data_IF_132720684573
#
_entry.id   IF_132720684573
#
_cell.length_a   1.000
_cell.length_b   1.000
_cell.length_c   1.000
_cell.angle_alpha   90.00
_cell.angle_beta   90.00
_cell.angle_gamma   90.00
#
_symmetry.space_group_name_H-M   'P 1'
#
loop_
_entity.id
_entity.type
_entity.pdbx_description
1 polymer ?
#
# COMPACT_ATOMS: atom_id res chain seq x y z
N UNK A 1 -3.26 12.60 -1.31
CA UNK A 1 -2.01 12.02 -1.83
C UNK A 1 -1.35 12.05 -3.50
N UNK A 2 -2.52 11.47 -4.64
CA UNK A 2 -2.14 11.15 -5.43
C UNK A 2 -2.02 12.45 -6.20
N UNK A 3 -2.90 13.47 -6.16
CA UNK A 3 -2.84 14.93 -6.52
C UNK A 3 -1.15 15.54 -6.38
N UNK A 4 -0.79 15.77 -4.94
CA UNK A 4 0.26 16.17 -4.38
C UNK A 4 1.54 15.49 -5.08
N UNK A 5 1.53 14.05 -5.65
CA UNK A 5 2.44 13.24 -5.99
C UNK A 5 2.76 13.46 -7.37
N UNK A 6 1.28 13.34 -8.21
CA UNK A 6 1.20 13.72 -9.43
C UNK A 6 2.24 15.40 -10.18
N UNK A 7 1.73 16.34 -9.42
CA UNK A 7 1.87 17.47 -9.99
C UNK A 7 3.57 17.77 -9.29
N UNK A 8 3.91 17.43 -7.87
CA UNK A 8 5.25 17.47 -7.45
C UNK A 8 6.33 16.69 -8.21
N UNK A 9 5.78 15.37 -8.86
CA UNK A 9 6.69 14.85 -9.34
C UNK A 9 6.69 15.10 -11.09
N UNK A 10 5.64 15.62 -11.75
CA UNK A 10 5.33 15.71 -12.97
C UNK A 10 5.09 14.40 -13.85
N UNK A 11 4.87 13.47 -12.71
CA UNK A 11 4.96 11.90 -13.50
C UNK A 11 3.32 11.81 -13.13
N UNK A 12 2.98 10.54 -14.19
CA UNK A 12 2.01 9.59 -14.12
C UNK A 12 1.77 8.99 -12.48
N UNK A 13 1.10 8.81 -11.92
CA UNK A 13 0.62 8.06 -10.36
C UNK A 13 -0.03 7.22 -10.43
N UNK A 14 0.33 5.88 -10.51
CA UNK A 14 -0.85 4.77 -10.51
C UNK A 14 -1.34 4.68 -9.26
N UNK A 15 -2.64 4.48 -9.32
CA UNK A 15 -3.52 5.01 -7.72
C UNK A 15 -4.06 3.39 -7.68
N UNK A 16 -3.86 3.13 -6.29
CA UNK A 16 -3.89 1.30 -5.60
C UNK A 16 -4.08 1.17 -4.57
N UNK A 17 -5.41 0.95 -4.11
CA UNK A 17 -6.25 1.43 -2.91
C UNK A 17 -6.15 -0.53 -2.17
N UNK A 18 -6.09 -0.51 -1.11
CA UNK A 18 -6.03 -1.93 -0.26
C UNK A 18 -7.74 -1.39 0.27
N UNK A 19 -8.69 -2.45 -0.68
CA UNK A 19 -10.06 -1.82 0.12
C UNK A 19 -11.15 -3.07 0.56
N UNK A 20 -11.33 -2.97 -1.29
CA UNK A 20 -12.43 -4.29 -1.41
C UNK A 20 -11.84 -5.91 -1.75
N UNK A 21 -11.26 -5.93 -0.52
CA UNK A 21 -10.76 -7.37 -0.83
C UNK A 21 -9.72 -7.74 0.53
N UNK A 22 -9.27 -6.87 1.35
CA UNK A 22 -8.31 -6.88 2.41
C UNK A 22 -8.74 -7.22 3.43
N UNK A 23 -9.31 -8.15 3.88
CA UNK A 23 -10.02 -8.83 4.63
C UNK A 23 -9.39 -9.82 5.93
N UNK A 24 -8.43 -10.57 5.34
CA UNK A 24 -7.82 -11.90 5.90
C UNK A 24 -6.52 -11.29 6.48
N UNK A 25 -6.07 -11.47 7.68
CA UNK A 25 -4.99 -11.29 8.03
C UNK A 25 -3.94 -12.50 8.74
N UNK A 26 -2.26 -12.36 8.03
CA UNK A 26 -1.84 -13.15 8.91
C UNK A 26 -1.36 -13.61 9.88
N UNK A 27 -1.42 -14.25 11.04
CA UNK A 27 -0.61 -14.00 12.40
C UNK A 27 0.42 -14.43 12.68
N UNK A 28 1.56 -14.25 13.40
CA UNK A 28 2.47 -14.84 13.84
C UNK A 28 2.54 -16.21 14.80
N UNK A 29 0.83 -16.01 15.83
CA UNK A 29 0.90 -17.27 16.49
C UNK A 29 -0.56 -17.53 16.20
N UNK A 30 -1.14 -18.76 16.38
CA UNK A 30 -2.47 -19.23 15.86
C UNK A 30 -3.06 -18.78 17.42
N UNK A 31 -2.62 -18.69 18.82
CA UNK A 31 -3.61 -18.63 19.71
C UNK A 31 -3.33 -17.21 20.57
N UNK A 32 -4.30 -16.87 21.20
CA UNK A 32 -4.20 -15.65 22.03
C UNK A 32 -4.84 -15.76 23.34
N UNK A 33 -3.90 -15.57 24.40
CA UNK A 33 -4.15 -15.59 25.66
C UNK A 33 -4.51 -13.98 26.46
N UNK A 34 -5.73 -14.23 27.31
CA UNK A 34 -6.11 -13.15 28.02
C UNK A 34 -6.55 -13.73 29.25
N UNK A 35 -6.31 -13.11 30.27
CA UNK A 35 -6.84 -13.28 31.55
C UNK A 35 -7.01 -14.97 31.98
N UNK A 36 -5.64 -15.91 31.45
CA UNK A 36 -5.73 -17.78 31.51
C UNK A 36 -6.64 -18.08 30.62
N UNK A 37 -7.49 -17.23 29.78
CA UNK A 37 -8.38 -18.03 28.80
C UNK A 37 -7.16 -17.93 27.13
N UNK A 38 -7.28 -19.23 26.43
CA UNK A 38 -6.71 -19.54 25.22
C UNK A 38 -8.26 -19.81 24.30
N UNK A 39 -8.16 -18.55 23.11
CA UNK A 39 -8.65 -18.65 22.30
C UNK A 39 -8.46 -18.62 20.68
N UNK A 40 -8.31 -19.12 19.51
CA UNK A 40 -7.82 -18.79 18.37
C UNK A 40 -7.80 -16.94 18.10
N UNK A 41 -6.31 -16.71 17.39
CA UNK A 41 -6.30 -15.43 16.97
C UNK A 41 -7.52 -14.79 16.40
N UNK A 42 -7.64 -13.81 16.34
CA UNK A 42 -8.49 -13.09 15.48
C UNK A 42 -7.62 -13.09 13.53
N UNK A 43 -8.02 -13.34 12.36
CA UNK A 43 -7.41 -13.21 11.43
C UNK A 43 -8.04 -12.58 10.25
N UNK A 44 -8.87 -11.94 10.76
CA UNK A 44 -9.97 -10.88 9.88
C UNK A 44 -10.78 -11.43 9.85
N UNK A 45 -12.20 -10.13 9.20
CA UNK A 45 -13.41 -10.34 9.44
C UNK A 45 -14.22 -11.62 8.17
N UNK A 46 -12.59 -11.96 6.87
CA UNK A 46 -13.27 -13.13 5.99
C UNK A 46 -12.89 -14.49 6.99
N UNK A 47 -12.50 -14.52 8.02
CA UNK A 47 -11.94 -16.08 9.39
C UNK A 47 -13.02 -16.09 10.66
N UNK A 48 -12.69 -15.13 11.05
CA UNK A 48 -13.50 -15.11 12.40
C UNK A 48 -13.69 -13.21 13.02
N UNK A 49 -14.38 -13.41 13.86
CA UNK A 49 -14.46 -12.21 14.55
C UNK A 49 -13.17 -11.49 15.60
N UNK A 50 -13.17 -10.31 16.23
CA UNK A 50 -12.40 -9.48 16.41
C UNK A 50 -12.63 -10.09 18.11
N UNK A 51 -14.27 -10.01 18.67
CA UNK A 51 -14.33 -9.74 20.01
C UNK A 51 -13.87 -11.42 20.42
N UNK A 52 -13.50 -11.32 22.15
CA UNK A 52 -12.68 -12.21 22.75
C UNK A 52 -13.44 -12.98 23.17
N UNK A 53 -14.21 -14.08 22.31
CA UNK A 53 -15.48 -15.05 22.91
C UNK A 53 -15.06 -16.17 22.30
N UNK A 54 -15.45 -17.72 22.11
CA UNK A 54 -15.11 -18.69 21.46
C UNK A 54 -16.01 -18.72 20.24
N UNK A 55 -17.06 -18.48 20.03
CA UNK A 55 -18.56 -17.92 18.93
C UNK A 55 -18.04 -17.04 18.12
N UNK A 56 -17.05 -15.70 18.62
CA UNK A 56 -16.60 -15.07 17.76
C UNK A 56 -14.90 -15.25 17.15
N UNK A 57 -14.36 -15.94 17.96
CA UNK A 57 -13.07 -17.01 17.85
C UNK A 57 -12.68 -17.82 16.47
N UNK A 58 -14.32 -18.71 16.30
CA UNK A 58 -14.30 -20.02 15.84
C UNK A 58 -14.62 -19.53 14.26
N UNK A 59 -13.74 -19.91 13.69
CA UNK A 59 -13.97 -19.72 12.09
C UNK A 59 -15.09 -20.18 11.08
N UNK A 60 -15.93 -18.96 10.51
CA UNK A 60 -17.05 -19.64 9.97
C UNK A 60 -17.26 -19.11 8.72
N UNK A 61 -17.26 -20.17 7.40
CA UNK A 61 -17.00 -20.17 5.96
C UNK A 61 -18.15 -18.93 5.52
N UNK A 62 -18.89 -18.73 6.07
CA UNK A 62 -20.00 -17.59 5.75
C UNK A 62 -19.69 -16.46 5.79
N UNK A 63 -18.40 -16.03 6.60
CA UNK A 63 -17.63 -15.04 6.32
C UNK A 63 -17.41 -14.79 4.71
N UNK A 64 -16.66 -15.54 4.01
CA UNK A 64 -16.07 -15.37 2.56
C UNK A 64 -17.02 -14.90 1.97
N UNK A 65 -19.16 -15.31 2.33
CA UNK A 65 -19.39 -14.64 1.10
C UNK A 65 -19.80 -13.41 2.00
N UNK A 66 -19.62 -13.07 2.66
CA UNK A 66 -19.87 -11.42 3.24
C UNK A 66 -18.81 -10.54 2.85
N UNK A 67 -17.71 -10.92 2.76
CA UNK A 67 -16.19 -10.63 2.58
C UNK A 67 -16.65 -10.42 0.69
N UNK A 68 -17.21 -11.40 -0.15
CA UNK A 68 -17.56 -11.25 -1.50
C UNK A 68 -18.21 -9.88 -2.01
N UNK A 69 -19.48 -9.92 -0.56
CA UNK A 69 -20.24 -8.96 -1.14
C UNK A 69 -19.76 -7.43 -0.80
N UNK A 70 -19.40 -7.42 0.29
CA UNK A 70 -18.78 -6.08 0.83
C UNK A 70 -17.64 -5.38 -0.14
N UNK A 71 -16.79 -6.45 -0.66
CA UNK A 71 -16.08 -6.03 -1.51
C UNK A 71 -16.96 -5.65 -2.83
N UNK A 72 -17.73 -6.41 -3.21
CA UNK A 72 -18.42 -5.87 -4.41
C UNK A 72 -18.96 -4.67 -4.37
N UNK A 73 -19.98 -4.50 -3.56
CA UNK A 73 -20.16 -3.06 -2.89
C UNK A 73 -19.53 -2.22 -2.56
N UNK A 74 -18.13 -2.17 -2.20
CA UNK A 74 -17.15 -0.83 -1.99
C UNK A 74 -16.65 -0.89 -3.50
N UNK A 75 -16.10 -2.12 -3.88
CA UNK A 75 -15.44 -1.56 -5.50
C UNK A 75 -16.28 -0.72 -6.25
N UNK A 76 -18.03 -1.47 -6.39
CA UNK A 76 -18.79 -0.67 -7.02
C UNK A 76 -18.78 0.97 -6.77
N UNK A 77 -18.58 1.16 -5.64
CA UNK A 77 -19.06 2.50 -5.21
C UNK A 77 -17.63 3.38 -5.76
N UNK A 78 -16.00 2.85 -4.99
CA UNK A 78 -15.05 3.08 -5.94
C UNK A 78 -15.60 3.33 -6.92
N UNK A 79 -16.03 3.05 -7.97
CA UNK A 79 -15.83 2.82 -9.51
C UNK A 79 -16.92 4.36 -10.13
N UNK A 80 -17.86 4.43 -9.46
CA UNK A 80 -18.79 5.67 -9.18
C UNK A 80 -18.08 6.58 -9.13
N UNK A 81 -17.23 6.74 -7.99
CA UNK A 81 -16.75 7.69 -7.79
C UNK A 81 -15.85 8.02 -8.57
N UNK A 82 -14.97 6.99 -9.13
CA UNK A 82 -13.51 6.62 -10.56
C UNK A 82 -14.38 7.59 -11.83
N UNK A 83 -15.20 6.96 -12.10
CA UNK A 83 -15.99 7.92 -13.43
C UNK A 83 -17.21 8.23 -13.37
N UNK A 84 -18.16 8.31 -12.21
CA UNK A 84 -18.87 9.88 -12.27
C UNK A 84 -18.30 10.93 -11.58
N UNK A 85 -17.48 11.81 -11.75
CA UNK A 85 -16.83 13.25 -11.41
C UNK A 85 -16.24 13.45 -10.24
N UNK A 86 -16.59 12.79 -9.41
CA UNK A 86 -15.67 12.68 -7.83
C UNK A 86 -14.52 13.07 -7.78
N UNK A 87 -13.51 11.66 -9.16
CA UNK A 87 -11.99 12.09 -8.26
C UNK A 87 -11.76 13.24 -9.65
N UNK A 88 -12.23 13.91 -10.26
CA UNK A 88 -12.23 15.11 -11.19
C UNK A 88 -11.28 16.19 -10.47
N UNK A 89 -10.49 16.54 -11.08
CA UNK A 89 -9.30 16.86 -11.18
C UNK A 89 -9.85 18.45 -10.78
N UNK A 90 -11.04 19.50 -10.94
CA UNK A 90 -11.60 20.50 -10.66
C UNK A 90 -12.37 20.51 -9.51
N UNK A 91 -12.37 19.44 -8.51
CA UNK A 91 -12.69 18.77 -7.13
C UNK A 91 -11.64 18.55 -6.03
N UNK A 92 -10.02 19.37 -6.91
CA UNK A 92 -9.17 19.35 -5.63
C UNK A 92 -9.34 19.71 -4.50
N UNK A 93 -9.88 21.43 -4.95
CA UNK A 93 -10.31 22.12 -3.33
C UNK A 93 -11.25 21.41 -2.73
N UNK A 94 -12.43 20.57 -3.18
CA UNK A 94 -13.05 19.76 -2.33
C UNK A 94 -12.86 18.99 -1.45
N UNK A 95 -11.64 18.48 -2.06
CA UNK A 95 -11.14 16.71 -1.13
C UNK A 95 -10.38 17.55 0.13
N UNK A 96 -10.39 18.50 0.44
CA UNK A 96 -9.99 19.21 1.43
C UNK A 96 -11.12 18.47 2.56
N UNK A 97 -10.88 17.58 3.97
CA UNK A 97 -11.06 17.12 4.52
C UNK A 97 -11.13 18.05 5.84
N UNK A 98 -12.34 18.28 7.00
CA UNK A 98 -12.81 19.69 7.31
C UNK A 98 -11.59 19.57 8.38
N UNK A 99 -10.87 18.68 9.07
CA UNK A 99 -10.06 18.72 9.79
C UNK A 99 -8.97 18.69 9.67
N UNK A 100 -8.43 19.07 8.46
CA UNK A 100 -7.13 20.09 7.82
C UNK A 100 -7.24 21.65 7.83
N UNK A 101 -8.27 22.03 8.50
CA UNK A 101 -8.47 23.63 8.80
C UNK A 101 -7.62 23.78 9.99
N UNK A 102 -6.54 25.11 9.93
CA UNK A 102 -5.79 25.79 10.94
C UNK A 102 -4.61 24.83 10.82
N UNK A 103 -4.13 24.07 9.65
CA UNK A 103 -2.99 22.77 10.19
C UNK A 103 -1.46 23.45 8.70
N UNK A 104 -0.76 23.32 8.98
CA UNK A 104 0.02 24.24 7.84
C UNK A 104 0.44 22.94 6.72
N UNK A 105 0.28 21.96 6.60
CA UNK A 105 -0.01 21.33 5.58
C UNK A 105 -1.57 21.37 4.80
N UNK A 106 -2.43 21.86 5.27
CA UNK A 106 -3.71 22.11 5.03
C UNK A 106 -3.63 23.60 4.31
N UNK A 107 -2.55 24.57 4.50
CA UNK A 107 -2.69 25.35 3.74
C UNK A 107 -1.14 25.47 2.43
N UNK A 108 -0.70 24.32 2.49
CA UNK A 108 0.47 24.29 1.51
C UNK A 108 -0.58 22.98 0.42
N UNK A 109 -1.64 22.48 0.71
CA UNK A 109 -2.43 21.98 0.09
C UNK A 109 -3.66 22.86 -0.31
N UNK A 110 -3.71 23.67 0.11
CA UNK A 110 -4.79 24.97 -0.62
C UNK A 110 -3.87 25.92 -1.47
N UNK A 111 -2.70 25.81 -1.10
CA UNK A 111 -2.09 26.96 -2.18
C UNK A 111 -1.64 25.65 -3.95
N UNK A 112 -1.46 24.38 -3.33
CA UNK A 112 -1.06 23.35 -4.11
C UNK A 112 -2.38 23.47 -5.28
N UNK A 113 -4.12 23.06 -4.78
CA UNK A 113 -5.13 23.33 -5.20
C UNK A 113 -5.17 24.34 -5.90
N UNK A 114 -5.00 25.92 -5.59
CA UNK A 114 -4.99 26.96 -6.41
C UNK A 114 -4.06 26.56 -7.89
N UNK A 115 -2.84 26.24 -7.49
CA UNK A 115 -1.99 26.39 -8.58
C UNK A 115 -2.32 25.22 -9.56
N UNK A 116 -2.82 24.04 -9.02
CA UNK A 116 -3.53 23.10 -9.95
C UNK A 116 -4.65 23.37 -10.29
N UNK A 117 -5.79 24.57 -10.28
CA UNK A 117 -6.75 25.12 -10.64
C UNK A 117 -6.58 26.02 -11.89
N UNK A 118 -5.47 26.66 -11.50
CA UNK A 118 -4.88 27.81 -12.09
C UNK A 118 -4.52 26.88 -13.69
N UNK A 119 -3.84 25.69 -13.51
CA UNK A 119 -3.11 25.41 -14.50
C UNK A 119 -4.12 24.73 -15.46
N UNK A 120 -5.55 24.13 -14.45
CA UNK A 120 -6.41 23.55 -15.38
C UNK A 120 -7.29 24.64 -16.15
N UNK A 121 -7.38 25.57 -15.83
CA UNK A 121 -7.61 26.97 -16.25
C UNK A 121 -7.32 27.49 -17.71
N UNK A 122 -5.83 27.21 -17.47
CA UNK A 122 -5.08 27.29 -18.97
C UNK A 122 -5.16 26.29 -19.81
N UNK A 123 -5.21 24.67 -19.18
CA UNK A 123 -5.47 23.79 -20.26
C UNK A 123 -6.78 24.05 -20.67
N UNK A 124 -7.75 23.71 -20.29
CA UNK A 124 -8.83 24.27 -20.81
C UNK A 124 -9.53 25.04 -21.87
N UNK A 125 -8.61 26.28 -21.93
CA UNK A 125 -8.60 27.40 -23.01
C UNK A 125 -7.73 26.49 -24.06
N UNK A 126 -7.22 25.37 -24.18
CA UNK A 126 -6.03 25.36 -25.47
C UNK A 126 -6.94 24.01 -25.88
N UNK A 127 -8.08 23.18 -25.53
CA UNK A 127 -8.43 22.07 -26.51
C UNK A 127 -7.81 21.07 -26.54
N UNK A 128 -8.35 20.26 -25.23
CA UNK A 128 -9.01 18.86 -25.52
C UNK A 128 -8.93 18.22 -24.06
N UNK A 129 -10.34 17.28 -24.73
CA UNK A 129 -11.43 16.81 -23.80
C UNK A 129 -11.43 15.47 -23.16
N UNK A 130 -9.92 15.23 -22.64
CA UNK A 130 -9.59 13.71 -22.36
C UNK A 130 -8.75 13.66 -21.28
N UNK A 131 -9.14 14.37 -20.39
CA UNK A 131 -8.53 14.53 -19.03
C UNK A 131 -10.10 13.69 -18.25
N UNK A 132 -10.42 12.66 -17.89
CA UNK A 132 -10.64 11.94 -17.03
C UNK A 132 -11.47 10.21 -17.07
N UNK A 133 -10.37 9.31 -17.02
CA UNK A 133 -10.34 8.22 -16.90
C UNK A 133 -9.63 7.84 -15.37
N UNK A 134 -9.67 8.08 -14.17
CA UNK A 134 -9.42 7.42 -13.00
C UNK A 134 -9.72 5.76 -13.12
N UNK A 135 -8.29 5.33 -13.06
CA UNK A 135 -8.30 4.06 -12.92
C UNK A 135 -7.99 3.67 -11.52
N UNK A 136 -9.08 3.09 -10.38
CA UNK A 136 -9.18 3.06 -9.53
C UNK A 136 -8.44 1.28 -9.38
N UNK A 137 -7.23 0.73 -8.84
CA UNK A 137 -7.29 -0.61 -8.89
C UNK A 137 -7.37 -0.71 -7.38
N UNK A 138 -7.67 -1.94 -6.90
CA UNK A 138 -7.82 -2.76 -5.58
C UNK A 138 -6.38 -3.29 -5.59
N UNK A 139 -6.32 -3.78 -4.65
CA UNK A 139 -4.52 -4.49 -4.22
C UNK A 139 -5.14 -5.11 -2.53
N UNK A 140 -5.70 -6.89 -2.37
CA UNK A 140 -5.27 -7.43 -1.39
C UNK A 140 -3.94 -8.44 -1.09
N UNK A 141 -3.95 -8.79 -0.10
CA UNK A 141 -3.06 -9.59 0.27
C UNK A 141 -3.69 -10.85 -0.10
N UNK A 142 -3.41 -12.17 -0.99
CA UNK A 142 -3.76 -13.29 -1.50
C UNK A 142 -3.13 -13.92 -0.26
N UNK A 143 -3.86 -14.74 0.33
CA UNK A 143 -3.96 -15.18 1.44
C UNK A 143 -4.98 -16.80 1.50
N UNK A 144 -6.59 -16.09 1.61
CA UNK A 144 -7.34 -17.02 1.81
C UNK A 144 -7.51 -17.76 0.56
N UNK A 145 -6.53 -19.18 -0.04
CA UNK A 145 -6.69 -19.14 -1.09
C UNK A 145 -7.47 -20.22 -1.72
N UNK A 146 -8.51 -20.58 -0.80
CA UNK A 146 -10.05 -20.99 -1.42
C UNK A 146 -10.91 -19.77 -1.96
N UNK A 147 -10.64 -18.57 -1.16
CA UNK A 147 -11.64 -17.24 -1.77
C UNK A 147 -10.70 -17.12 -3.41
N UNK A 148 -9.51 -16.94 -2.80
CA UNK A 148 -9.11 -16.27 -4.34
C UNK A 148 -9.45 -17.06 -5.57
N UNK A 149 -9.00 -18.73 -5.19
CA UNK A 149 -9.59 -20.00 -6.12
C UNK A 149 -11.15 -19.91 -6.73
N UNK A 150 -12.36 -19.61 -5.86
CA UNK A 150 -13.45 -19.60 -6.15
C UNK A 150 -13.55 -18.15 -6.92
N UNK A 151 -12.87 -17.48 -6.76
CA UNK A 151 -12.84 -15.45 -7.91
C UNK A 151 -12.02 -16.11 -8.95
N UNK A 152 -11.39 -16.94 -9.56
CA UNK A 152 -10.36 -17.26 -10.45
C UNK A 152 -11.10 -17.97 -11.67
N UNK A 153 -10.71 -16.72 -12.51
CA UNK A 153 -11.32 -16.67 -14.29
C UNK A 153 -10.49 -16.95 -14.89
N UNK A 154 -10.58 -18.41 -16.09
CA UNK A 154 -10.53 -17.96 -17.75
C UNK A 154 -10.59 -16.78 -18.07
N UNK A 155 -9.97 -15.84 -18.90
CA UNK A 155 -10.34 -14.99 -19.77
C UNK A 155 -10.75 -15.37 -20.78
N UNK A 156 -11.52 -15.34 -21.90
CA UNK A 156 -11.80 -15.58 -23.03
C UNK A 156 -11.76 -15.26 -24.20
N UNK A 157 -10.40 -13.89 -23.91
CA UNK A 157 -9.87 -13.86 -24.98
C UNK A 157 -8.62 -14.43 -25.27
N UNK A 158 -7.53 -14.28 -23.95
CA UNK A 158 -6.18 -14.78 -24.01
C UNK A 158 -6.24 -16.49 -23.69
N UNK A 159 -7.47 -16.68 -22.86
CA UNK A 159 -7.52 -18.04 -22.58
C UNK A 159 -6.15 -18.00 -21.02
N UNK A 160 -5.70 -17.17 -20.51
CA UNK A 160 -5.42 -16.93 -19.83
C UNK A 160 -6.18 -16.92 -18.31
N UNK A 161 -5.42 -17.40 -16.81
CA UNK A 161 -6.31 -17.60 -15.51
C UNK A 161 -5.91 -16.35 -14.97
N UNK A 162 -6.86 -15.60 -14.45
CA UNK A 162 -7.07 -14.07 -13.24
C UNK A 162 -7.46 -14.35 -12.54
N UNK A 163 -7.09 -14.03 -11.17
CA UNK A 163 -7.72 -14.01 -9.83
C UNK A 163 -8.29 -12.84 -10.12
N UNK A 164 -9.91 -12.75 -10.01
CA UNK A 164 -10.61 -11.88 -10.55
C UNK A 164 -11.02 -11.03 -9.18
N UNK A 165 -10.56 -11.82 -7.81
CA UNK A 165 -11.29 -10.86 -6.47
C UNK A 165 -10.30 -9.77 -6.70
N UNK A 166 -9.02 -9.45 -7.07
CA UNK A 166 -8.39 -8.24 -7.42
C UNK A 166 -7.61 -7.57 -8.91
N UNK A 167 -7.26 -6.53 -8.98
CA UNK A 167 -6.77 -6.20 -10.04
C UNK A 167 -5.44 -6.36 -9.94
N UNK A 168 -4.65 -6.48 -8.40
CA UNK A 168 -3.08 -6.60 -8.02
C UNK A 168 -3.18 -7.40 -6.67
N UNK A 169 -2.67 -8.38 -6.50
CA UNK A 169 -2.54 -9.21 -5.53
C UNK A 169 -1.01 -9.57 -5.07
N UNK A 170 -0.44 -9.35 -3.91
CA UNK A 170 0.67 -9.83 -2.99
C UNK A 170 0.61 -10.90 -2.48
N UNK A 171 1.60 -11.33 -2.43
CA UNK A 171 2.66 -12.35 -1.29
C UNK A 171 2.88 -11.98 -0.10
N UNK A 172 2.23 -12.36 1.44
CA UNK A 172 2.81 -11.57 2.30
C UNK A 172 4.36 -12.47 2.63
N UNK A 173 4.89 -11.73 3.77
CA UNK A 173 6.28 -12.20 4.48
C UNK A 173 6.25 -13.57 4.80
N UNK A 174 4.90 -13.77 5.46
CA UNK A 174 4.58 -15.58 6.11
C UNK A 174 4.24 -16.23 5.13
N UNK A 175 4.00 -15.64 4.18
CA UNK A 175 3.52 -16.73 2.77
C UNK A 175 4.23 -16.89 1.21
N UNK A 176 5.23 -16.33 1.39
CA UNK A 176 6.58 -16.58 0.13
C UNK A 176 7.24 -17.81 -0.25
N UNK A 177 6.84 -18.91 0.74
CA UNK A 177 7.81 -19.77 0.49
C UNK A 177 7.83 -20.75 -0.99
N UNK A 178 9.29 -20.72 -1.45
CA UNK A 178 9.28 -21.15 -2.80
C UNK A 178 8.61 -21.99 -3.51
N UNK A 179 8.25 -22.99 -2.41
CA UNK A 179 7.61 -24.42 -2.28
C UNK A 179 5.99 -24.29 -2.03
N UNK A 180 5.64 -23.04 -1.46
CA UNK A 180 4.33 -22.93 -1.13
C UNK A 180 3.62 -22.43 -1.92
N UNK A 181 1.75 -22.93 -0.69
CA UNK A 181 1.07 -22.82 -2.03
C UNK A 181 0.35 -21.27 -2.10
N UNK A 182 0.55 -20.78 -1.45
CA UNK A 182 0.58 -19.35 -2.83
C UNK A 182 1.64 -18.51 -3.50
N UNK A 183 2.61 -19.14 -3.24
CA UNK A 183 3.98 -18.89 -4.53
C UNK A 183 3.09 -19.69 -5.59
N UNK A 184 2.33 -21.17 -5.78
CA UNK A 184 2.19 -21.84 -6.70
C UNK A 184 1.04 -21.11 -7.23
N UNK A 185 -0.22 -20.77 -6.60
CA UNK A 185 -1.28 -20.09 -6.58
C UNK A 185 -0.84 -18.92 -7.84
N UNK A 186 -0.06 -18.24 -7.22
CA UNK A 186 0.51 -16.78 -8.26
C UNK A 186 0.68 -17.05 -8.87
N UNK A 187 1.65 -18.00 -9.59
CA UNK A 187 2.37 -18.52 -10.52
C UNK A 187 1.49 -19.03 -11.67
N UNK A 188 0.29 -19.18 -11.42
CA UNK A 188 -0.46 -20.00 -12.31
C UNK A 188 -1.48 -18.73 -13.05
N UNK A 189 -1.72 -17.32 -12.11
CA UNK A 189 -2.59 -16.55 -12.88
C UNK A 189 -1.73 -15.06 -13.52
N UNK A 190 -2.71 -14.46 -14.19
CA UNK A 190 -2.10 -13.45 -15.17
C UNK A 190 -2.28 -12.32 -14.49
N UNK A 191 -2.59 -11.66 -13.18
CA UNK A 191 -2.66 -10.83 -12.59
C UNK A 191 -1.01 -9.71 -12.39
N UNK A 192 -0.61 -8.39 -12.46
CA UNK A 192 0.13 -8.12 -11.68
C UNK A 192 0.60 -8.65 -10.47
N UNK A 193 1.26 -8.85 -9.51
CA UNK A 193 1.96 -9.37 -8.45
C UNK A 193 2.50 -8.40 -7.66
N UNK A 194 2.55 -8.57 -6.28
CA UNK A 194 3.72 -7.67 -5.38
C UNK A 194 4.06 -9.27 -4.88
N UNK A 195 5.59 -8.88 -4.13
CA UNK A 195 6.46 -10.07 -3.21
C UNK A 195 6.33 -8.70 -2.11
N UNK A 196 6.50 -9.24 -0.96
CA UNK A 196 6.74 -8.71 0.57
C UNK A 196 8.22 -8.88 0.41
N UNK A 197 9.07 -8.12 1.16
CA UNK A 197 10.03 -9.15 1.56
C UNK A 197 10.43 -8.12 2.86
N UNK A 198 10.83 -8.22 3.81
CA UNK A 198 11.91 -8.11 4.93
C UNK A 198 13.81 -8.12 4.95
N UNK A 199 13.95 -7.52 6.05
CA UNK A 199 15.23 -7.70 5.87
C UNK A 199 16.19 -8.77 6.14
N UNK A 200 15.24 -9.90 6.24
CA UNK A 200 16.22 -11.22 6.13
C UNK A 200 15.99 -11.44 4.72
N UNK A 201 15.56 -10.95 3.95
CA UNK A 201 15.26 -11.99 2.54
C UNK A 201 16.76 -12.08 1.88
N UNK A 202 16.82 -13.23 1.38
CA UNK A 202 18.10 -13.82 0.95
C UNK A 202 18.33 -13.30 -0.89
N UNK A 203 18.89 -12.64 -1.60
CA UNK A 203 19.45 -11.87 -2.59
C UNK A 203 19.39 -13.34 -3.54
N UNK A 204 19.61 -14.79 -2.99
CA UNK A 204 19.76 -15.72 -4.96
C UNK A 204 17.84 -16.25 -4.36
N UNK A 205 17.17 -16.11 -3.29
CA UNK A 205 15.85 -16.97 -2.50
C UNK A 205 14.86 -15.79 -3.50
N UNK A 206 15.01 -14.76 -3.69
CA UNK A 206 14.43 -13.44 -4.29
C UNK A 206 14.76 -13.63 -5.50
N UNK A 207 15.55 -13.72 -6.25
CA UNK A 207 16.05 -13.93 -7.79
C UNK A 207 15.35 -15.37 -8.01
N UNK A 208 15.24 -16.70 -7.25
CA UNK A 208 14.86 -17.87 -7.90
C UNK A 208 13.08 -17.23 -7.27
N UNK A 209 12.51 -16.84 -6.60
CA UNK A 209 11.17 -16.32 -6.61
C UNK A 209 10.53 -15.82 -7.66
N UNK A 210 11.54 -14.68 -8.35
CA UNK A 210 11.56 -13.86 -9.37
C UNK A 210 11.34 -14.82 -10.59
N UNK A 211 12.35 -15.46 -10.70
CA UNK A 211 11.59 -16.67 -11.82
C UNK A 211 10.45 -17.73 -11.72
N UNK A 212 10.34 -17.80 -10.76
CA UNK A 212 9.28 -18.87 -10.12
C UNK A 212 7.55 -17.84 -11.28
N UNK A 213 7.41 -16.65 -10.42
CA UNK A 213 6.42 -16.03 -10.62
C UNK A 213 6.61 -15.10 -11.88
N UNK A 214 7.33 -14.84 -12.48
CA UNK A 214 7.78 -14.19 -13.62
C UNK A 214 8.61 -14.58 -14.73
N UNK A 215 8.80 -15.72 -15.11
CA UNK A 215 9.48 -16.51 -15.90
C UNK A 215 9.85 -15.92 -17.61
N UNK A 216 9.11 -15.29 -17.82
CA UNK A 216 9.28 -14.03 -19.31
C UNK A 216 9.72 -12.82 -19.32
N UNK A 217 10.13 -12.80 -17.84
CA UNK A 217 10.70 -11.45 -17.06
C UNK A 217 9.76 -10.13 -18.22
N UNK A 218 8.49 -10.15 -17.80
CA UNK A 218 7.26 -9.56 -18.22
C UNK A 218 7.83 -8.04 -17.76
N UNK A 219 8.14 -7.17 -17.94
CA UNK A 219 7.69 -5.59 -17.25
C UNK A 219 6.51 -5.51 -16.79
N UNK A 220 6.76 -4.93 -15.21
CA UNK A 220 5.74 -4.75 -14.74
C UNK A 220 4.43 -5.77 -14.08
N UNK A 221 5.00 -7.19 -14.31
CA UNK A 221 4.54 -8.27 -13.67
C UNK A 221 4.98 -8.31 -12.18
N UNK A 222 5.90 -7.65 -11.73
CA UNK A 222 6.53 -7.90 -10.49
C UNK A 222 6.93 -6.41 -9.95
N UNK A 223 6.03 -6.53 -8.80
CA UNK A 223 6.30 -5.67 -7.62
C UNK A 223 6.94 -5.95 -6.93
N UNK A 224 7.99 -5.45 -6.29
CA UNK A 224 9.14 -5.99 -4.95
C UNK A 224 8.72 -4.68 -3.71
N UNK A 225 8.15 -5.32 -2.88
CA UNK A 225 7.19 -4.42 -1.70
C UNK A 225 8.59 -4.60 -0.38
N UNK A 226 9.50 -3.90 -0.07
CA UNK A 226 10.57 -3.64 1.15
C UNK A 226 10.31 -3.28 2.08
N UNK A 227 10.46 -3.56 3.47
CA UNK A 227 9.39 -3.82 4.63
C UNK A 227 10.91 -3.68 5.70
N UNK A 228 11.49 -2.86 5.64
CA UNK A 228 13.03 -3.22 6.33
C UNK A 228 13.46 -2.48 7.87
N UNK A 229 12.58 -0.94 7.48
CA UNK A 229 13.23 0.05 8.55
C UNK A 229 13.99 0.57 7.63
N UNK A 230 14.07 1.57 8.45
CA UNK A 230 15.21 2.85 8.24
C UNK A 230 16.84 2.34 7.79
N UNK A 231 17.40 1.62 8.89
CA UNK A 231 18.74 1.55 9.18
C UNK A 231 19.18 0.39 8.37
N UNK A 232 17.99 -1.07 8.63
CA UNK A 232 18.25 -1.69 7.24
C UNK A 232 18.33 -1.91 6.01
N UNK A 233 16.93 -0.92 5.60
CA UNK A 233 17.33 -0.65 4.56
C UNK A 233 18.04 -0.36 3.68
N UNK A 234 18.85 0.90 4.34
CA UNK A 234 20.48 1.42 4.09
C UNK A 234 21.05 0.40 3.72
N UNK A 235 21.69 -1.34 4.45
CA UNK A 235 22.31 -1.81 4.69
C UNK A 235 22.35 -3.27 3.59
N UNK A 236 20.37 -3.57 3.45
CA UNK A 236 19.91 -4.91 2.83
C UNK A 236 19.82 -4.50 1.17
N UNK A 237 18.84 -3.71 1.20
CA UNK A 237 18.37 -3.35 0.02
C UNK A 237 19.13 -2.94 -1.11
N UNK A 238 20.59 -2.39 -0.64
CA UNK A 238 21.47 -2.46 -2.52
C UNK A 238 21.86 -3.66 -2.55
N UNK A 239 22.26 -5.04 -1.89
CA UNK A 239 22.57 -6.62 -2.36
C UNK A 239 21.27 -6.86 -2.82
N UNK A 240 20.00 -6.68 -2.35
CA UNK A 240 18.76 -7.64 -3.75
C UNK A 240 18.51 -6.88 -4.98
N UNK A 241 18.57 -5.32 -4.89
CA UNK A 241 18.98 -4.56 -6.04
C UNK A 241 19.98 -4.97 -7.08
N UNK A 242 21.14 -5.23 -6.50
CA UNK A 242 22.28 -5.80 -7.27
C UNK A 242 22.22 -7.01 -7.73
N UNK A 243 21.11 -7.75 -6.77
CA UNK A 243 21.25 -9.61 -7.24
C UNK A 243 20.30 -9.81 -8.75
N UNK A 244 19.04 -8.57 -8.30
CA UNK A 244 18.19 -8.45 -9.33
C UNK A 244 18.63 -8.43 -10.98
N UNK A 245 19.18 -7.56 -10.23
CA UNK A 245 20.26 -6.48 -12.00
C UNK A 245 20.89 -7.69 -12.60
N UNK A 246 21.67 -7.98 -11.63
CA UNK A 246 22.74 -9.29 -12.11
C UNK A 246 22.08 -10.16 -12.95
N UNK A 247 20.78 -10.81 -12.43
CA UNK A 247 19.79 -11.83 -13.29
C UNK A 247 18.97 -11.44 -14.08
N UNK A 248 19.37 -10.00 -14.58
CA UNK A 248 18.57 -9.60 -15.77
C UNK A 248 16.87 -9.50 -15.34
N UNK A 249 16.87 -9.33 -14.68
CA UNK A 249 15.40 -9.36 -14.13
C UNK A 249 14.50 -7.92 -13.42
N UNK A 250 13.46 -7.60 -14.44
CA UNK A 250 12.87 -6.27 -14.48
C UNK A 250 11.52 -6.21 -13.57
N UNK A 251 11.70 -5.57 -12.63
CA UNK A 251 11.20 -5.79 -11.54
C UNK A 251 10.33 -4.15 -11.12
N UNK A 252 9.55 -3.70 -10.36
CA UNK A 252 9.04 -2.25 -9.93
C UNK A 252 9.51 -2.54 -7.92
N UNK A 253 10.24 -1.73 -7.57
CA UNK A 253 10.50 -1.22 -6.49
C UNK A 253 9.11 -0.39 -5.87
N UNK A 254 9.16 -1.14 -4.88
CA UNK A 254 7.96 -0.09 -3.81
C UNK A 254 8.71 -0.49 -2.22
N UNK A 255 8.49 0.78 -1.77
CA UNK A 255 8.40 0.43 0.43
C UNK A 255 7.43 1.12 0.70
N UNK A 256 7.37 -0.23 2.01
CA UNK A 256 6.42 -0.31 2.64
C UNK A 256 6.88 -0.21 3.84
N UNK A 257 6.78 1.64 4.20
CA UNK A 257 7.40 2.49 5.35
C UNK A 257 6.62 1.62 6.91
N UNK A 258 5.94 1.19 6.84
CA UNK A 258 4.71 0.93 7.91
C UNK A 258 4.94 -0.40 8.97
N UNK A 259 4.94 -1.88 7.74
CA UNK A 259 5.13 -2.94 8.60
C UNK A 259 7.03 -3.60 9.36
N UNK A 260 8.01 -2.68 8.62
CA UNK A 260 8.92 -2.32 9.41
C UNK A 260 9.00 -1.76 10.77
N UNK A 261 8.06 -0.82 11.07
CA UNK A 261 8.07 0.35 11.86
C UNK A 261 7.24 0.25 13.01
N UNK A 262 6.87 -1.11 13.18
CA UNK A 262 5.81 -1.21 13.94
C UNK A 262 6.41 -1.43 15.76
N UNK A 263 6.24 -0.34 16.70
CA UNK A 263 6.58 -0.30 18.29
C UNK A 263 5.37 -0.76 19.55
N UNK A 264 6.04 -1.04 20.13
CA UNK A 264 4.25 -1.10 21.39
C UNK A 264 4.81 -0.12 22.13
N UNK A 265 3.65 0.82 22.59
CA UNK A 265 3.42 1.55 23.32
C UNK A 265 3.65 1.37 25.06
N UNK A 266 3.88 1.86 25.70
CA UNK A 266 3.67 1.78 26.96
C UNK A 266 2.57 1.43 27.54
N UNK A 267 1.02 2.31 27.14
CA UNK A 267 -0.38 1.23 27.39
C UNK A 267 -0.64 0.30 26.21
N UNK A 268 0.88 -0.25 26.47
CA UNK A 268 0.28 -1.82 25.20
C UNK A 268 -0.18 -1.86 24.12
N UNK A 269 -0.50 -0.71 23.35
CA UNK A 269 -1.08 -0.21 22.31
C UNK A 269 0.07 -0.54 21.16
N UNK A 270 0.02 -1.40 20.16
CA UNK A 270 0.93 -1.09 18.99
C UNK A 270 0.94 0.25 18.38
N UNK A 271 2.34 1.26 18.10
CA UNK A 271 1.95 2.61 17.35
C UNK A 271 3.29 2.37 16.12
N UNK A 272 3.19 3.42 15.71
CA UNK A 272 4.16 3.49 14.33
C UNK A 272 4.85 5.08 14.63
N UNK A 273 5.79 5.40 14.84
CA UNK A 273 6.64 6.62 15.34
C UNK A 273 6.56 6.93 13.50
N UNK A 274 5.93 8.22 13.33
CA UNK A 274 5.68 9.11 11.91
C UNK A 274 7.20 9.26 11.06
N UNK A 275 8.06 9.94 12.03
CA UNK A 275 9.46 10.15 11.96
C UNK A 275 10.34 8.69 11.68
N UNK A 276 10.05 7.78 12.22
CA UNK A 276 10.91 6.48 11.43
C UNK A 276 10.38 5.69 9.70
N UNK A 277 8.62 5.87 10.05
CA UNK A 277 8.35 5.96 8.45
C UNK A 277 8.92 6.52 7.35
N UNK A 278 8.94 7.58 7.81
CA UNK A 278 9.55 9.17 6.76
C UNK A 278 10.75 8.64 6.73
N UNK A 279 11.82 8.39 7.62
CA UNK A 279 12.69 7.81 7.56
C UNK A 279 13.34 6.26 6.64
N UNK A 280 12.26 5.73 6.37
CA UNK A 280 12.78 4.61 5.73
C UNK A 280 11.98 5.01 4.52
N UNK A 281 11.03 5.69 4.29
CA UNK A 281 10.93 6.38 2.66
C UNK A 281 12.17 7.10 2.23
N UNK A 282 12.72 7.99 2.95
CA UNK A 282 14.20 8.67 2.79
C UNK A 282 14.72 8.11 2.38
N UNK A 283 15.04 6.53 3.44
CA UNK A 283 16.36 5.81 3.22
C UNK A 283 16.48 4.99 2.03
N UNK A 284 15.08 4.43 1.62
CA UNK A 284 14.54 3.86 -0.09
C UNK A 284 15.23 4.69 -1.19
N UNK A 285 14.86 5.68 -1.45
CA UNK A 285 15.13 6.71 -2.19
C UNK A 285 17.03 7.17 -2.20
N UNK A 286 17.30 7.46 -1.26
CA UNK A 286 18.92 7.35 -0.97
C UNK A 286 19.55 6.45 -1.51
N UNK A 287 19.13 4.53 -1.53
CA UNK A 287 19.14 3.60 -1.91
C UNK A 287 19.32 3.42 -3.38
N UNK A 288 18.33 3.49 -3.83
CA UNK A 288 17.55 3.68 -5.49
C UNK A 288 18.55 4.69 -5.84
N UNK A 289 19.15 6.25 -5.65
CA UNK A 289 20.29 7.06 -6.19
C UNK A 289 21.37 6.20 -6.15
N UNK A 290 21.85 5.90 -5.31
CA UNK A 290 23.33 5.51 -4.75
C UNK A 290 23.28 4.07 -6.01
N UNK A 291 22.31 2.96 -6.01
CA UNK A 291 22.73 1.90 -7.18
C UNK A 291 22.29 2.08 -8.15
N UNK A 292 21.84 3.39 -8.89
CA UNK A 292 21.66 3.72 -9.96
C UNK A 292 20.23 3.35 -10.71
N UNK A 293 19.18 2.66 -9.63
CA UNK A 293 18.01 2.16 -10.35
C UNK A 293 17.31 3.29 -9.64
N UNK A 294 15.25 2.67 -10.03
CA UNK A 294 13.90 3.38 -9.72
C UNK A 294 13.39 3.11 -9.02
N UNK A 295 12.87 4.16 -7.86
CA UNK A 295 11.93 4.27 -6.29
C UNK A 295 10.56 3.85 -7.45
N UNK A 296 10.03 2.78 -7.04
CA UNK A 296 8.48 2.86 -7.83
C UNK A 296 7.60 3.49 -7.91
N UNK A 297 7.66 3.36 -6.29
CA UNK A 297 6.48 3.95 -5.72
C UNK A 297 6.31 3.55 -3.88
N UNK A 298 5.43 3.52 -3.45
CA UNK A 298 5.08 3.87 -1.76
C UNK A 298 4.08 2.80 -1.62
N UNK A 299 3.39 2.03 -0.82
CA UNK A 299 3.10 0.95 0.21
C UNK A 299 2.46 1.43 1.48
N UNK A 300 1.03 2.31 1.74
CA UNK A 300 1.23 2.88 3.22
C UNK A 300 0.05 2.12 3.56
N UNK A 301 -0.44 1.97 4.63
CA UNK A 301 -1.37 1.90 5.53
C UNK A 301 -2.47 3.23 6.25
N UNK A 302 -2.91 3.88 5.03
CA UNK A 302 -3.98 4.61 5.71
C UNK A 302 -4.81 4.94 6.05
N UNK A 303 -5.98 6.04 6.40
CA UNK A 303 -7.24 6.28 6.68
C UNK A 303 -7.97 7.75 6.72
N UNK A 304 -8.75 8.02 6.25
CA UNK A 304 -9.55 9.39 5.97
C UNK A 304 -10.38 9.85 7.07
N UNK A 305 -10.17 8.94 7.96
CA UNK A 305 -10.33 9.10 9.21
C UNK A 305 -9.88 9.36 10.49
N UNK A 306 -10.08 10.81 11.14
CA UNK A 306 -9.36 11.67 12.34
C UNK A 306 -9.30 10.87 13.42
N UNK A 307 -7.74 9.75 13.25
CA UNK A 307 -7.61 9.33 14.41
C UNK A 307 -5.87 8.87 14.60
N UNK A 308 -5.84 8.64 15.90
CA UNK A 308 -4.88 8.68 16.69
C UNK A 308 -3.85 7.35 16.69
N UNK A 309 -3.83 6.90 15.55
CA UNK A 309 -2.83 5.01 15.71
C UNK A 309 -1.49 5.65 15.92
N UNK A 310 -1.08 6.52 14.69
CA UNK A 310 0.71 6.61 14.72
C UNK A 310 0.90 7.94 15.37
N UNK A 311 1.96 7.85 16.01
CA UNK A 311 2.82 9.04 16.62
C UNK A 311 3.43 9.71 16.05
N UNK A 312 3.57 11.07 16.55
CA UNK A 312 4.50 11.73 16.08
C UNK A 312 3.38 12.39 14.65
N UNK A 313 4.08 13.47 13.40
CA UNK A 313 3.54 14.47 12.43
C UNK A 313 3.25 15.12 13.62
N UNK A 314 2.98 16.63 11.79
CA UNK A 314 2.57 17.70 12.44
C UNK A 314 1.64 17.97 14.07
N UNK A 315 0.58 16.89 13.89
CA UNK A 315 -0.12 17.29 15.00
C UNK A 315 0.24 16.72 16.00
N UNK A 316 1.72 16.29 16.64
CA UNK A 316 2.17 15.52 17.70
C UNK A 316 1.40 14.93 18.69
N UNK A 317 0.81 13.54 17.71
CA UNK A 317 0.13 12.57 18.82
C UNK A 317 1.36 11.80 19.43
N UNK A 318 0.92 12.09 20.55
CA UNK A 318 1.40 11.24 21.68
C UNK A 318 1.32 9.98 22.24
N UNK A 319 1.86 9.04 23.03
CA UNK A 319 1.33 7.69 23.60
C UNK A 319 -0.07 8.21 24.33
N UNK A 320 -0.25 9.53 24.92
CA UNK A 320 -1.21 9.50 25.77
C UNK A 320 -2.57 10.07 24.92
N UNK A 321 -2.37 9.89 23.47
CA UNK A 321 -3.62 10.19 22.87
C UNK A 321 -3.97 9.41 22.28
N UNK A 322 -3.50 7.87 21.71
CA UNK A 322 -3.28 6.82 21.09
C UNK A 322 -4.55 6.31 22.01
N UNK A 323 -5.29 6.57 22.85
CA UNK A 323 -6.77 6.13 23.93
C UNK A 323 -7.83 6.41 23.66
N UNK A 324 -7.18 7.82 22.89
CA UNK A 324 -8.66 8.51 22.10
C UNK A 324 -9.33 8.08 21.17
N UNK A 325 -9.13 7.32 20.17
CA UNK A 325 -9.36 7.15 18.74
C UNK A 325 -8.13 5.91 18.19
N UNK A 326 -8.31 5.12 18.94
CA UNK A 326 -7.70 3.69 18.31
C UNK A 326 -8.36 3.07 17.59
N UNK A 327 -8.77 3.00 16.65
CA UNK A 327 -9.88 2.20 15.40
C UNK A 327 -9.43 0.87 14.45
N UNK A 328 -8.50 0.57 14.56
CA UNK A 328 -7.84 -0.71 14.58
C UNK A 328 -7.70 -1.74 14.94
N UNK A 329 -8.29 -3.28 14.93
CA UNK A 329 -7.83 -3.99 15.41
C UNK A 329 -6.70 -4.90 15.03
N UNK A 330 -5.90 -4.12 13.73
CA UNK A 330 -4.57 -5.10 13.49
C UNK A 330 -3.32 -3.94 13.94
N UNK A 331 -2.69 -3.36 12.73
CA UNK A 331 -2.10 -2.33 13.06
C UNK A 331 -1.99 -0.94 12.37
N UNK A 332 -1.29 0.20 13.31
CA UNK A 332 -1.41 1.62 13.43
C UNK A 332 -1.93 1.83 11.60
N UNK A 333 -2.76 3.26 11.46
CA UNK A 333 -2.63 3.64 10.24
C UNK A 333 -2.57 5.36 10.08
N UNK A 334 -1.57 5.44 9.23
CA UNK A 334 -1.60 6.75 9.27
C UNK A 334 -3.26 7.44 9.09
N UNK A 335 -3.31 8.66 9.97
CA UNK A 335 -3.87 9.63 9.73
C UNK A 335 -4.23 10.61 8.30
N UNK A 336 -5.23 11.28 8.13
CA UNK A 336 -5.13 11.80 6.51
C UNK A 336 -4.28 13.16 6.82
N UNK A 337 -4.15 13.48 7.71
CA UNK A 337 -2.55 14.75 8.14
C UNK A 337 -1.35 14.01 7.78
N UNK A 338 -0.98 13.21 8.32
CA UNK A 338 0.25 12.04 8.37
C UNK A 338 0.53 11.65 6.82
N UNK A 339 -0.55 11.13 5.97
CA UNK A 339 -0.29 10.89 5.22
C UNK A 339 -0.70 12.09 4.03
N UNK A 340 -0.80 13.16 4.48
CA UNK A 340 -0.60 14.47 3.42
C UNK A 340 0.90 14.80 3.77
N UNK A 341 0.75 15.01 4.85
CA UNK A 341 2.59 15.43 5.04
C UNK A 341 3.70 14.76 4.43
N UNK A 342 3.28 13.53 4.23
CA UNK A 342 4.21 12.37 3.48
C UNK A 342 4.24 12.51 2.12
N UNK A 343 2.99 12.75 1.53
CA UNK A 343 3.28 12.54 0.21
C UNK A 343 3.70 14.44 -0.17
N UNK A 344 3.79 15.11 0.33
CA UNK A 344 4.49 16.61 -0.27
C UNK A 344 5.92 16.50 0.24
N UNK A 345 6.51 15.37 1.05
CA UNK A 345 7.64 15.43 1.49
C UNK A 345 8.20 14.35 0.39
N UNK A 346 7.45 13.04 -0.40
CA UNK A 346 7.79 12.20 -1.13
C UNK A 346 7.99 13.02 -3.03
N UNK A 347 7.27 14.24 -3.19
CA UNK A 347 6.66 15.15 -3.95
C UNK A 347 7.78 16.08 -4.34
N UNK A 348 8.19 16.60 -2.92
CA UNK A 348 9.29 17.61 -3.31
C UNK A 348 10.88 16.72 -3.67
N UNK A 349 10.66 15.41 -3.18
CA UNK A 349 11.94 14.74 -3.19
C UNK A 349 11.92 14.26 -4.96
N UNK A 350 10.89 14.02 -5.08
CA UNK A 350 11.03 13.70 -6.45
C UNK A 350 11.08 14.82 -7.26
N UNK A 351 10.66 15.93 -7.40
CA UNK A 351 11.00 16.89 -7.98
C UNK A 351 12.52 17.71 -7.66
N UNK A 352 13.19 17.29 -6.81
CA UNK A 352 14.41 17.66 -6.75
C UNK A 352 15.56 16.53 -7.84
N UNK A 353 15.28 15.54 -7.67
CA UNK A 353 15.61 14.48 -8.57
C UNK A 353 15.17 14.78 -10.26
N UNK A 354 13.95 14.96 -10.50
CA UNK A 354 13.89 15.21 -11.61
C UNK A 354 14.64 16.69 -12.26
N UNK A 355 14.76 17.52 -11.90
CA UNK A 355 15.34 18.59 -11.57
C UNK A 355 17.05 18.52 -11.60
N UNK A 356 17.53 17.51 -11.01
CA UNK A 356 18.96 17.32 -11.11
C UNK A 356 19.49 16.89 -12.43
N UNK A 357 18.58 15.65 -12.96
CA UNK A 357 18.71 14.84 -14.20
C UNK A 357 18.50 15.55 -15.20
N UNK A 358 17.41 16.57 -15.34
CA UNK A 358 17.44 17.73 -16.13
C UNK A 358 18.95 18.58 -16.67
N UNK A 359 19.88 18.10 -15.31
CA UNK A 359 21.18 19.82 -15.40
C UNK A 359 22.06 19.12 -15.48
N UNK A 360 22.30 17.96 -15.43
CA UNK A 360 23.33 16.51 -16.26
C UNK A 360 22.77 16.49 -17.48
N UNK A 361 22.21 16.94 -18.51
CA UNK A 361 22.18 16.58 -19.96
C UNK A 361 22.68 18.23 -20.35
#
# INVERSE_FOLDING_TARGET
>A
MGVVLMFGSQMPVIKVGRMAGQFAKPRSYFVEEKDGVKLPRYRGDSVNGDAFDLKSRTPDPQRLLRAYSQSAATLNLLRAFASGGYAAMQRVSQWNLDFMENSKQGDRYRELAIQVDEALGRWSYSRSSHCDHYRFLDIPECLHLPFEQTLTRKDSTSGLYYDCSAHFLWVGERTRQLDGAHVEFLRGIANPIGIKVSDNMDPNELVKLINILNPDNKCGRITIITRMGAENIRVKLPDLIRAVRLAGQIVTWVTDPMHGNTIIAPNGLKTRPFDAIMAEVTAFFDVHEQEGSHPGGVHLEMTGQNVTECIGGSRTVSFNDLGSRYHTHCDPRLNASQSLELAFIIAERLRKRRIAARSTI
#
